data_IF_709461930501
#
_entry.id   IF_709461930501
#
_cell.length_a   1.000
_cell.length_b   1.000
_cell.length_c   1.000
_cell.angle_alpha   90.00
_cell.angle_beta   90.00
_cell.angle_gamma   90.00
#
_symmetry.space_group_name_H-M   'P 1'
#
loop_
_entity.id
_entity.type
_entity.pdbx_description
1 polymer ?
#
# COMPACT_ATOMS: atom_id res chain seq x y z
N UNK A 1 -38.39 24.54 -32.24
CA UNK A 1 -39.73 23.91 -32.07
C UNK A 1 -39.95 23.98 -31.18
N UNK A 2 -40.79 24.93 -30.46
CA UNK A 2 -41.41 24.57 -28.76
C UNK A 2 -40.43 24.37 -28.04
N UNK A 3 -39.46 25.72 -26.66
CA UNK A 3 -40.80 26.37 -25.46
C UNK A 3 -40.68 25.53 -24.61
N UNK A 4 -39.54 25.64 -23.76
CA UNK A 4 -39.74 26.66 -22.96
C UNK A 4 -40.50 26.13 -21.50
N UNK A 5 -39.72 26.33 -20.27
CA UNK A 5 -40.32 26.93 -18.86
C UNK A 5 -39.15 27.12 -18.20
N UNK A 6 -39.37 28.32 -17.95
CA UNK A 6 -38.61 29.07 -16.72
C UNK A 6 -39.68 29.44 -15.08
N UNK A 7 -38.81 29.39 -14.29
CA UNK A 7 -39.54 29.20 -13.45
C UNK A 7 -38.54 29.97 -11.75
N UNK A 8 -38.15 31.22 -11.88
CA UNK A 8 -37.25 31.61 -10.52
C UNK A 8 -38.25 31.95 -9.81
N UNK A 9 -37.92 31.59 -8.29
CA UNK A 9 -38.39 32.42 -7.36
C UNK A 9 -37.75 32.08 -5.88
N UNK A 10 -37.59 32.49 -5.11
CA UNK A 10 -36.60 33.85 -4.36
C UNK A 10 -35.77 33.44 -3.46
N UNK A 11 -34.97 34.32 -2.99
CA UNK A 11 -34.00 34.87 -1.99
C UNK A 11 -34.53 34.63 -0.71
N UNK A 12 -34.50 34.08 0.40
CA UNK A 12 -35.08 34.29 1.88
C UNK A 12 -33.34 34.50 2.62
N UNK A 13 -32.97 35.57 2.79
CA UNK A 13 -32.23 36.14 3.77
C UNK A 13 -32.59 36.19 5.17
N UNK A 14 -31.75 35.14 6.14
CA UNK A 14 -31.53 35.29 7.37
C UNK A 14 -30.20 35.41 8.06
N UNK A 15 -30.99 36.20 9.01
CA UNK A 15 -30.24 37.12 9.77
C UNK A 15 -29.64 36.21 11.19
N UNK A 16 -27.89 36.36 11.34
CA UNK A 16 -27.95 36.43 12.78
C UNK A 16 -28.04 35.27 13.78
N UNK A 17 -26.87 34.49 13.90
CA UNK A 17 -26.71 34.65 15.01
C UNK A 17 -24.97 34.44 15.68
N UNK A 18 -24.56 35.34 15.80
CA UNK A 18 -23.10 35.78 16.37
C UNK A 18 -22.44 35.31 17.57
N UNK A 19 -21.51 34.49 17.23
CA UNK A 19 -21.09 33.32 18.37
C UNK A 19 -20.04 34.33 19.08
N UNK A 20 -19.96 34.53 20.45
CA UNK A 20 -19.33 35.43 21.22
C UNK A 20 -18.11 35.22 21.17
N UNK A 21 -16.99 36.12 20.53
CA UNK A 21 -15.92 36.41 20.43
C UNK A 21 -14.92 35.96 22.35
N UNK A 22 -13.84 34.65 22.32
CA UNK A 22 -13.42 34.84 23.16
C UNK A 22 -11.95 35.24 23.00
N UNK A 23 -11.44 36.05 23.88
CA UNK A 23 -10.10 36.60 23.92
C UNK A 23 -8.75 35.96 24.86
N UNK A 24 -7.80 35.94 24.68
CA UNK A 24 -6.84 35.03 24.78
C UNK A 24 -6.77 34.73 26.31
N UNK A 25 -6.44 33.30 27.06
CA UNK A 25 -5.50 33.35 28.19
C UNK A 25 -4.63 32.39 28.13
N UNK A 26 -3.20 33.17 28.07
CA UNK A 26 -1.76 32.43 28.75
C UNK A 26 -1.44 30.97 28.20
N UNK A 27 -0.10 31.87 27.52
CA UNK A 27 0.83 30.96 28.23
C UNK A 27 1.32 30.21 29.22
N UNK A 28 1.71 29.42 29.28
CA UNK A 28 2.81 28.54 29.79
C UNK A 28 2.44 27.11 30.37
N UNK A 29 2.31 25.83 30.05
CA UNK A 29 2.94 24.60 30.17
C UNK A 29 3.51 24.09 28.58
N UNK A 30 4.70 24.43 28.72
CA UNK A 30 5.70 23.49 28.00
C UNK A 30 6.18 22.45 28.83
N UNK A 31 5.52 20.60 28.73
CA UNK A 31 5.63 19.65 28.91
C UNK A 31 5.78 18.50 27.81
N UNK A 32 6.43 18.18 27.79
CA UNK A 32 7.18 17.53 26.71
C UNK A 32 5.97 16.30 26.15
N UNK A 33 5.59 16.24 25.36
CA UNK A 33 4.55 14.51 25.18
C UNK A 33 5.41 14.04 24.44
N UNK A 34 6.37 13.03 25.08
CA UNK A 34 7.11 12.08 24.42
C UNK A 34 5.80 11.00 24.67
N UNK A 35 4.89 11.11 23.45
CA UNK A 35 4.21 9.75 23.65
C UNK A 35 4.27 8.71 22.65
N UNK A 36 4.63 8.11 22.34
CA UNK A 36 5.06 6.93 21.06
C UNK A 36 4.82 6.14 21.99
N UNK A 37 3.64 6.09 21.90
CA UNK A 37 2.49 4.61 22.07
C UNK A 37 1.95 4.36 20.72
N UNK A 38 2.35 3.69 20.27
CA UNK A 38 1.85 3.05 18.93
C UNK A 38 0.42 2.47 19.78
N UNK A 39 -0.39 3.35 19.71
CA UNK A 39 -2.03 2.26 19.97
C UNK A 39 -2.35 1.40 18.45
N UNK A 40 -2.42 0.08 19.00
CA UNK A 40 -2.24 -0.38 17.62
C UNK A 40 -4.19 -0.47 16.81
N UNK A 41 -4.10 -0.29 15.75
CA UNK A 41 -5.33 0.00 15.13
C UNK A 41 -6.49 -1.27 15.50
N UNK A 42 -7.46 -0.81 15.87
CA UNK A 42 -8.27 -1.44 16.10
C UNK A 42 -8.99 -2.30 14.73
N UNK A 43 -8.15 -3.73 14.76
CA UNK A 43 -8.02 -4.87 13.79
C UNK A 43 -9.83 -5.07 13.33
N UNK A 44 -10.99 -4.94 14.26
CA UNK A 44 -12.18 -5.64 14.22
C UNK A 44 -12.68 -4.27 13.41
N UNK A 45 -12.27 -3.36 13.75
CA UNK A 45 -13.04 -1.81 13.31
C UNK A 45 -12.61 -2.09 11.60
N UNK A 46 -11.26 -2.42 10.78
CA UNK A 46 -10.80 -2.54 9.68
C UNK A 46 -11.75 -3.75 9.13
N UNK A 47 -11.39 -4.65 10.00
CA UNK A 47 -12.20 -5.91 8.94
C UNK A 47 -13.74 -5.70 9.18
N UNK A 48 -14.31 -4.98 9.71
CA UNK A 48 -16.02 -4.15 9.74
C UNK A 48 -15.78 -3.96 8.35
N UNK A 49 -15.20 -2.53 8.36
CA UNK A 49 -15.17 -1.75 7.20
C UNK A 49 -14.81 -2.27 6.01
N UNK A 50 -13.98 -3.63 6.13
CA UNK A 50 -13.37 -4.12 5.03
C UNK A 50 -14.63 -5.45 4.26
N UNK A 51 -15.65 -5.75 5.06
CA UNK A 51 -16.69 -6.51 5.07
C UNK A 51 -18.19 -5.97 4.33
N UNK A 52 -17.92 -4.40 4.69
CA UNK A 52 -19.09 -3.95 3.78
C UNK A 52 -18.24 -3.28 2.49
N UNK A 53 -17.16 -2.83 2.38
CA UNK A 53 -16.55 -2.01 1.08
C UNK A 53 -15.71 -3.03 -0.16
N UNK A 54 -15.35 -4.38 0.47
CA UNK A 54 -14.95 -5.69 -0.16
C UNK A 54 -15.74 -6.60 -0.38
N UNK A 55 -15.83 -7.56 -1.98
CA UNK A 55 -16.63 -8.92 -1.66
C UNK A 55 -15.72 -10.01 -0.82
N UNK A 56 -16.29 -10.64 -0.66
CA UNK A 56 -16.55 -11.99 0.59
C UNK A 56 -14.58 -12.45 -0.01
N UNK A 57 -14.34 -12.88 -1.36
CA UNK A 57 -13.28 -13.43 -2.23
C UNK A 57 -12.05 -12.60 -1.52
N UNK A 58 -12.36 -11.02 -1.39
CA UNK A 58 -11.41 -10.15 -1.48
C UNK A 58 -10.86 -10.17 -0.16
N UNK A 59 -12.01 -10.26 0.85
CA UNK A 59 -11.97 -10.40 2.73
C UNK A 59 -10.53 -11.56 2.63
N UNK A 60 -11.03 -12.29 2.10
CA UNK A 60 -10.22 -14.16 2.14
C UNK A 60 -9.04 -13.32 1.54
N UNK A 61 -8.81 -13.28 0.44
CA UNK A 61 -7.47 -12.59 0.14
C UNK A 61 -6.40 -12.05 1.33
N UNK A 62 -7.09 -10.48 1.53
CA UNK A 62 -6.43 -10.04 2.48
C UNK A 62 -6.08 -10.68 3.81
N UNK A 63 -7.01 -11.80 4.19
CA UNK A 63 -6.73 -12.84 5.29
C UNK A 63 -5.53 -13.39 4.85
N UNK A 64 -5.60 -14.19 4.68
CA UNK A 64 -4.38 -14.87 3.69
C UNK A 64 -2.79 -13.97 3.31
N UNK A 65 -3.08 -12.80 3.05
CA UNK A 65 -2.13 -11.46 2.98
C UNK A 65 -1.72 -11.21 4.36
N UNK A 66 -2.48 -11.08 5.12
CA UNK A 66 -1.91 -10.63 6.60
C UNK A 66 -1.30 -11.91 7.34
N UNK A 67 -1.97 -13.29 6.72
CA UNK A 67 -1.45 -14.34 7.44
C UNK A 67 0.46 -14.79 7.04
N UNK A 68 0.34 -14.34 5.59
CA UNK A 68 1.66 -14.61 4.73
C UNK A 68 2.46 -13.17 5.63
N UNK A 69 1.95 -12.42 5.98
CA UNK A 69 3.16 -11.24 6.10
C UNK A 69 3.25 -11.17 7.21
N UNK A 70 2.74 -11.84 8.51
CA UNK A 70 3.16 -12.19 9.71
C UNK A 70 4.02 -13.29 8.95
N UNK A 71 3.93 -14.70 9.30
CA UNK A 71 4.87 -15.53 9.08
C UNK A 71 6.18 -15.18 8.28
N UNK A 72 6.17 -14.04 7.06
CA UNK A 72 7.46 -13.39 6.64
C UNK A 72 8.41 -12.30 7.58
N UNK A 73 7.14 -11.51 7.98
CA UNK A 73 7.92 -11.20 9.44
C UNK A 73 8.30 -11.60 10.63
N UNK A 74 7.85 -12.83 10.82
CA UNK A 74 8.92 -13.26 11.97
C UNK A 74 10.00 -14.44 11.67
N UNK A 75 10.07 -14.89 10.51
CA UNK A 75 11.44 -15.36 9.90
C UNK A 75 12.10 -14.16 9.50
N UNK A 76 11.92 -13.10 9.32
CA UNK A 76 13.17 -12.11 8.57
C UNK A 76 13.40 -11.23 10.33
N UNK A 77 13.02 -11.60 11.43
CA UNK A 77 12.94 -10.33 12.58
C UNK A 77 12.38 -9.93 12.27
N UNK A 78 11.49 -8.91 11.74
CA UNK A 78 10.83 -7.79 11.48
C UNK A 78 9.96 -7.33 12.52
N UNK A 79 9.14 -6.41 12.81
CA UNK A 79 8.10 -5.81 13.36
C UNK A 79 6.52 -7.33 13.11
N UNK A 80 6.40 -8.38 13.74
CA UNK A 80 5.20 -8.61 13.51
C UNK A 80 3.85 -7.72 13.38
N UNK A 81 3.42 -7.03 14.20
CA UNK A 81 2.52 -6.33 14.57
C UNK A 81 2.50 -5.51 13.17
N UNK A 82 3.43 -4.47 12.95
CA UNK A 82 3.21 -3.45 12.04
C UNK A 82 2.75 -4.29 10.17
N UNK A 83 3.61 -5.94 10.37
CA UNK A 83 3.03 -6.58 9.08
C UNK A 83 1.99 -7.04 8.81
N UNK A 84 1.02 -7.44 10.33
CA UNK A 84 -0.01 -7.97 10.06
C UNK A 84 -1.10 -6.56 9.77
N UNK A 85 -1.05 -5.44 10.51
CA UNK A 85 -1.50 -3.62 10.17
C UNK A 85 -0.94 -3.66 8.59
N UNK A 86 -0.16 -3.78 7.71
CA UNK A 86 0.11 -3.33 6.60
C UNK A 86 -0.50 -4.47 5.92
N UNK A 87 -0.46 -6.14 5.89
CA UNK A 87 -0.77 -6.95 5.14
C UNK A 87 -2.78 -6.76 5.22
N UNK A 88 -3.61 -6.46 6.27
CA UNK A 88 -4.82 -6.48 6.63
C UNK A 88 -5.27 -5.20 5.91
N UNK A 89 -4.49 -4.17 5.54
CA UNK A 89 -5.06 -2.72 4.99
C UNK A 89 -4.49 -2.80 3.63
N UNK A 90 -3.39 -3.63 3.25
CA UNK A 90 -3.17 -3.18 1.46
C UNK A 90 -4.06 -2.60 0.10
N UNK A 91 -4.75 -3.88 0.38
CA UNK A 91 -6.67 -3.54 -0.65
C UNK A 91 -7.44 -2.68 -0.34
N UNK A 92 -7.72 -1.53 0.53
CA UNK A 92 -8.11 -0.71 1.36
C UNK A 92 -8.75 -0.01 0.42
N UNK A 93 -8.76 -0.18 -0.90
CA UNK A 93 -8.85 1.11 -2.18
C UNK A 93 -8.65 0.30 -3.03
N UNK A 94 -9.05 -1.30 -3.25
CA UNK A 94 -9.01 -2.21 -4.28
C UNK A 94 -10.71 -2.23 -5.06
N UNK A 95 -11.33 -1.76 -4.56
CA UNK A 95 -12.78 -2.20 -5.61
C UNK A 95 -13.37 -0.48 -5.32
N UNK A 96 -12.40 0.78 -5.58
CA UNK A 96 -12.63 1.67 -5.54
C UNK A 96 -13.16 2.00 -7.07
N UNK A 97 -13.78 2.76 -7.44
CA UNK A 97 -14.10 3.29 -9.14
C UNK A 97 -13.17 4.12 -9.22
N UNK A 98 -12.46 3.76 -10.77
CA UNK A 98 -11.47 4.55 -11.38
C UNK A 98 -11.41 5.83 -11.01
N UNK A 99 -12.39 6.79 -11.69
CA UNK A 99 -12.69 8.06 -11.56
C UNK A 99 -12.10 8.68 -10.02
N UNK A 100 -13.01 7.65 -9.08
CA UNK A 100 -12.27 8.14 -7.23
C UNK A 100 -10.83 7.92 -7.42
N UNK A 101 -10.57 7.06 -7.54
CA UNK A 101 -9.03 6.57 -7.49
C UNK A 101 -8.06 7.96 -8.26
N UNK A 102 -8.50 8.59 -9.35
CA UNK A 102 -7.61 9.60 -10.00
C UNK A 102 -8.12 10.62 -9.46
N UNK A 103 -9.28 11.03 -9.21
CA UNK A 103 -9.65 12.32 -8.08
C UNK A 103 -8.83 12.37 -6.68
N UNK A 104 -8.86 11.15 -6.03
CA UNK A 104 -8.27 10.97 -4.51
C UNK A 104 -6.69 11.32 -4.76
N UNK A 105 -5.73 10.76 -6.14
CA UNK A 105 -4.84 10.85 -6.23
C UNK A 105 -4.13 12.67 -6.92
N UNK A 106 -5.12 13.51 -8.24
CA UNK A 106 -5.03 14.55 -7.76
C UNK A 106 -5.13 15.61 -6.96
N UNK A 107 -5.91 15.04 -5.89
CA UNK A 107 -6.02 15.78 -5.05
C UNK A 107 -5.00 15.93 -3.45
N UNK A 108 -4.11 14.48 -3.88
CA UNK A 108 -3.32 14.28 -2.69
C UNK A 108 -1.83 14.48 -3.19
N UNK A 109 -2.05 15.31 -5.20
CA UNK A 109 -0.76 15.40 -5.72
C UNK A 109 -0.24 15.07 -6.06
N UNK A 110 -0.12 13.58 -6.29
CA UNK A 110 0.04 12.65 -7.00
C UNK A 110 0.83 12.76 -8.47
N UNK A 111 2.55 12.14 -8.87
CA UNK A 111 2.22 12.30 -10.34
C UNK A 111 1.41 10.77 -10.58
N UNK A 112 0.74 11.12 -11.69
CA UNK A 112 0.15 10.01 -12.52
C UNK A 112 0.92 9.69 -13.86
N UNK A 113 1.39 8.48 -14.23
CA UNK A 113 1.89 7.57 -15.08
C UNK A 113 1.05 7.62 -16.05
N UNK A 114 1.19 7.34 -17.59
CA UNK A 114 0.16 7.27 -18.45
C UNK A 114 -0.27 6.22 -18.57
N UNK A 115 0.36 5.24 -17.92
CA UNK A 115 -0.13 3.89 -17.91
C UNK A 115 -1.20 3.76 -16.74
N UNK A 116 -0.78 4.55 -15.33
CA UNK A 116 -1.97 4.73 -14.56
C UNK A 116 -3.20 5.52 -15.43
N UNK A 117 -2.72 6.21 -15.79
CA UNK A 117 -4.08 6.90 -16.66
C UNK A 117 -4.85 6.00 -17.40
N UNK A 118 -4.26 5.38 -18.19
CA UNK A 118 -4.77 3.88 -18.94
C UNK A 118 -5.36 3.01 -17.60
N UNK A 119 -5.04 2.85 -16.88
CA UNK A 119 -5.03 1.57 -15.84
C UNK A 119 -5.04 2.11 -14.50
N UNK A 120 -6.62 3.00 -14.46
CA UNK A 120 -5.89 4.10 -12.90
C UNK A 120 -6.43 2.57 -11.54
N UNK A 121 -6.82 1.56 -11.78
CA UNK A 121 -6.85 0.57 -10.81
C UNK A 121 -5.58 0.24 -9.99
N UNK A 122 -4.19 0.65 -10.89
CA UNK A 122 -3.09 0.72 -9.94
C UNK A 122 -3.01 1.48 -9.12
N UNK A 123 -3.52 2.73 -8.78
CA UNK A 123 -3.10 3.60 -7.89
C UNK A 123 -4.26 2.74 -6.45
N UNK A 124 -4.95 1.85 -6.41
CA UNK A 124 -4.99 1.22 -5.21
C UNK A 124 -4.72 1.09 -4.44
N UNK A 125 -3.25 1.20 -4.31
CA UNK A 125 -2.30 1.02 -3.18
C UNK A 125 -1.39 1.94 -3.15
N UNK A 126 -1.19 3.25 -3.53
CA UNK A 126 -1.15 4.89 -3.15
C UNK A 126 -2.46 5.18 -2.80
N UNK A 127 -3.60 5.20 -2.86
CA UNK A 127 -4.96 5.30 -2.77
C UNK A 127 -5.35 4.24 -1.16
N UNK A 128 -4.82 3.27 -1.05
CA UNK A 128 -4.54 2.19 -0.05
C UNK A 128 -4.24 3.31 1.57
N UNK A 129 -3.11 3.45 0.92
CA UNK A 129 -2.21 4.04 1.84
C UNK A 129 -2.96 5.51 2.75
N UNK A 130 -3.42 6.16 1.96
CA UNK A 130 -4.17 7.26 1.72
C UNK A 130 -5.59 6.89 2.89
N UNK A 131 -6.10 6.44 2.55
CA UNK A 131 -7.39 5.69 3.42
C UNK A 131 -6.44 5.30 4.91
N UNK A 132 -5.67 4.57 4.57
CA UNK A 132 -5.16 3.59 5.95
C UNK A 132 -4.73 4.93 6.83
N UNK A 133 -4.41 6.00 6.64
CA UNK A 133 -4.08 7.16 7.10
C UNK A 133 -5.57 7.87 7.77
N UNK A 134 -6.10 8.51 6.67
CA UNK A 134 -7.38 9.31 6.82
C UNK A 134 -8.23 8.60 7.68
N UNK A 135 -8.43 7.38 7.24
CA UNK A 135 -10.13 6.67 7.98
C UNK A 135 -9.89 5.69 8.87
N UNK A 136 -8.17 5.21 9.16
CA UNK A 136 -7.76 4.10 10.66
C UNK A 136 -7.10 5.32 11.12
N UNK A 137 -6.47 6.65 11.02
CA UNK A 137 -5.62 7.03 11.79
C UNK A 137 -3.95 6.52 11.92
N UNK A 138 -3.12 5.60 10.71
CA UNK A 138 -2.16 5.23 10.26
C UNK A 138 -1.18 6.58 10.24
N UNK A 139 -0.26 6.38 10.96
CA UNK A 139 0.75 7.65 10.99
C UNK A 139 2.02 7.49 10.79
N UNK A 140 2.39 5.54 11.00
CA UNK A 140 3.58 5.10 10.78
C UNK A 140 3.44 4.89 9.51
N UNK A 141 4.99 4.97 8.52
CA UNK A 141 5.48 5.33 7.51
C UNK A 141 5.95 3.98 7.22
N UNK A 142 6.18 3.51 7.99
CA UNK A 142 6.66 1.99 7.48
C UNK A 142 5.73 1.35 6.82
N UNK A 143 4.88 1.08 7.62
CA UNK A 143 3.29 0.65 7.37
C UNK A 143 2.54 1.44 6.04
N UNK A 144 2.51 2.39 6.31
CA UNK A 144 1.99 3.27 4.80
C UNK A 144 2.99 2.79 3.85
N UNK A 145 4.12 2.92 3.74
CA UNK A 145 5.07 2.69 2.28
C UNK A 145 4.42 1.44 2.03
N UNK A 146 4.68 -0.01 2.54
CA UNK A 146 4.36 -0.96 2.73
C UNK A 146 2.90 -1.21 1.89
N UNK A 147 2.23 -0.66 2.40
CA UNK A 147 0.71 -0.44 1.43
C UNK A 147 0.59 0.33 0.17
N UNK A 148 1.36 1.77 0.47
CA UNK A 148 1.69 1.72 -0.92
C UNK A 148 2.27 0.85 -2.16
N UNK A 149 3.04 0.77 -1.51
CA UNK A 149 4.56 0.16 -2.66
C UNK A 149 3.98 -1.80 -3.14
N UNK A 150 2.80 -2.18 -2.64
CA UNK A 150 2.33 -3.76 -2.50
C UNK A 150 2.56 -3.84 -3.89
N UNK A 151 2.03 -3.31 -4.97
CA UNK A 151 1.30 -3.50 -6.53
C UNK A 151 2.57 -2.74 -6.96
N UNK A 152 3.19 -2.21 -7.34
CA UNK A 152 4.59 -2.10 -8.44
C UNK A 152 5.85 -2.17 -7.54
N UNK A 153 6.02 -2.12 -6.37
CA UNK A 153 7.02 -1.94 -5.55
C UNK A 153 7.47 -0.56 -5.43
N UNK A 154 8.96 -0.03 -5.62
CA UNK A 154 9.40 0.91 -5.73
C UNK A 154 11.41 0.57 -5.25
N UNK A 155 12.02 0.86 -5.95
CA UNK A 155 13.50 0.83 -6.26
C UNK A 155 13.99 1.26 -4.50
N UNK A 156 14.36 0.31 -4.05
CA UNK A 156 14.98 0.31 -2.55
C UNK A 156 14.02 -0.13 -1.08
N UNK A 157 12.78 -0.43 -1.69
CA UNK A 157 11.64 -0.69 -0.69
C UNK A 157 12.42 -1.05 0.82
N UNK A 158 11.85 -0.60 1.80
CA UNK A 158 12.37 -1.40 3.20
C UNK A 158 12.05 -2.89 3.28
N UNK A 159 12.24 -3.72 4.03
CA UNK A 159 11.89 -4.88 4.32
C UNK A 159 10.48 -5.10 4.61
N UNK A 160 9.76 -4.69 5.17
CA UNK A 160 7.89 -4.48 5.28
C UNK A 160 7.56 -4.44 4.39
N UNK A 161 8.08 -3.17 3.30
CA UNK A 161 7.10 -3.19 2.00
C UNK A 161 7.65 -4.59 1.30
N UNK A 162 9.01 -5.04 1.25
CA UNK A 162 9.54 -6.24 0.24
C UNK A 162 8.24 -7.55 0.90
N UNK A 163 7.95 -7.35 2.36
CA UNK A 163 7.21 -8.93 3.22
C UNK A 163 5.31 -8.67 2.38
N UNK A 164 5.21 -7.31 2.85
CA UNK A 164 3.64 -7.44 1.89
C UNK A 164 3.52 -7.10 0.57
N UNK A 165 4.44 -7.04 -0.69
CA UNK A 165 5.03 -7.05 -1.88
C UNK A 165 4.82 -8.49 -2.16
N UNK A 166 5.18 -9.04 -1.28
CA UNK A 166 5.49 -10.53 -1.40
C UNK A 166 4.29 -11.42 -0.56
N UNK A 167 3.89 -10.98 0.21
CA UNK A 167 2.95 -11.78 0.56
C UNK A 167 1.33 -11.60 -0.10
N UNK A 168 0.99 -10.50 -0.63
CA UNK A 168 0.54 -10.36 -1.58
C UNK A 168 0.68 -11.00 -3.03
N UNK A 169 1.53 -11.11 -3.90
CA UNK A 169 1.75 -11.97 -4.68
C UNK A 169 1.98 -13.46 -4.76
N UNK A 170 2.20 -13.87 -3.50
CA UNK A 170 2.31 -15.04 -3.27
C UNK A 170 1.85 -16.37 -2.07
N UNK A 171 0.25 -15.52 -1.27
CA UNK A 171 -0.58 -16.32 -0.41
C UNK A 171 -0.84 -17.48 -1.11
N UNK A 172 -0.96 -18.07 -0.22
CA UNK A 172 -1.68 -19.66 -0.54
C UNK A 172 -2.41 -19.61 -1.71
N UNK A 173 -4.13 -18.51 -1.90
CA UNK A 173 -4.97 -18.49 -2.37
C UNK A 173 -4.37 -18.53 -3.74
N UNK A 174 -3.43 -17.62 -4.23
CA UNK A 174 -2.73 -17.61 -5.49
C UNK A 174 -2.54 -18.75 -6.22
N UNK A 175 -2.42 -19.82 -5.66
CA UNK A 175 -2.32 -21.10 -6.54
C UNK A 175 -1.23 -22.19 -5.86
N UNK A 176 -1.01 -23.29 -5.88
CA UNK A 176 0.39 -24.56 -6.27
C UNK A 176 1.24 -24.89 -7.62
N UNK A 177 1.44 -23.97 -8.35
CA UNK A 177 2.54 -24.23 -9.13
C UNK A 177 3.68 -24.31 -9.11
N UNK A 178 4.40 -25.36 -8.73
CA UNK A 178 6.04 -25.32 -8.76
C UNK A 178 6.64 -24.05 -8.86
N UNK A 179 6.10 -23.24 -9.73
CA UNK A 179 7.06 -21.99 -9.93
C UNK A 179 6.56 -21.42 -8.68
N UNK A 180 5.03 -21.20 -8.29
CA UNK A 180 4.77 -20.03 -6.66
C UNK A 180 5.57 -20.82 -5.89
N UNK A 181 5.29 -22.43 -5.83
CA UNK A 181 5.87 -22.90 -4.63
C UNK A 181 7.24 -22.27 -4.21
N UNK A 182 8.46 -22.16 -5.62
CA UNK A 182 9.58 -21.91 -5.54
C UNK A 182 9.78 -20.43 -5.02
N UNK A 183 8.97 -19.58 -5.57
CA UNK A 183 8.88 -18.19 -4.95
C UNK A 183 8.69 -18.06 -3.48
N UNK A 184 7.83 -18.55 -2.84
CA UNK A 184 7.40 -19.03 -1.39
C UNK A 184 8.90 -19.54 -0.58
N UNK A 185 9.50 -20.39 -1.69
CA UNK A 185 10.38 -21.09 -0.48
C UNK A 185 11.48 -19.83 -0.34
N UNK A 186 11.84 -19.14 -1.72
CA UNK A 186 12.69 -18.06 -1.58
C UNK A 186 12.34 -16.80 -0.72
N UNK A 187 11.09 -16.63 -0.92
CA UNK A 187 10.57 -15.86 0.57
C UNK A 187 10.82 -15.55 1.96
N UNK A 188 10.91 -16.86 2.03
CA UNK A 188 11.23 -17.25 3.60
C UNK A 188 12.99 -17.31 3.69
N UNK A 189 13.61 -17.71 2.32
CA UNK A 189 15.49 -17.18 2.53
C UNK A 189 15.82 -15.76 2.14
N UNK A 190 15.56 -14.85 1.56
CA UNK A 190 15.56 -14.06 1.14
C UNK A 190 14.63 -13.17 0.65
N UNK A 191 14.46 -12.11 1.53
CA UNK A 191 13.37 -10.99 0.52
C UNK A 191 13.70 -10.35 -0.91
N UNK A 192 14.98 -9.84 -0.69
CA UNK A 192 15.42 -9.45 -2.08
C UNK A 192 15.56 -10.11 -3.23
N UNK A 193 16.14 -11.29 -2.89
CA UNK A 193 15.97 -12.43 -4.04
C UNK A 193 14.78 -12.56 -4.54
N UNK A 194 13.78 -12.77 -3.69
CA UNK A 194 12.11 -13.24 -3.79
C UNK A 194 11.84 -12.14 -4.71
N UNK A 195 11.48 -10.77 -4.13
CA UNK A 195 11.64 -9.63 -4.71
C UNK A 195 11.48 -9.44 -6.09
N UNK A 196 12.54 -9.51 -6.62
CA UNK A 196 12.92 -9.44 -8.01
C UNK A 196 12.60 -10.97 -9.04
N UNK A 197 12.38 -12.14 -8.40
CA UNK A 197 11.65 -13.15 -8.75
C UNK A 197 10.86 -12.76 -9.17
N UNK A 198 9.82 -12.60 -8.02
CA UNK A 198 8.22 -12.35 -8.23
C UNK A 198 8.00 -11.13 -8.91
N UNK A 199 8.84 -10.48 -9.71
CA UNK A 199 8.55 -9.14 -10.61
C UNK A 199 9.05 -9.88 -11.59
N UNK A 200 9.78 -10.81 -12.15
CA UNK A 200 10.21 -11.46 -12.99
C UNK A 200 8.91 -12.58 -13.81
N UNK A 201 8.28 -13.24 -12.75
CA UNK A 201 7.04 -13.84 -13.01
C UNK A 201 6.10 -12.88 -13.29
N UNK A 202 5.82 -11.90 -12.21
CA UNK A 202 4.75 -10.98 -13.05
C UNK A 202 4.72 -10.36 -14.23
N UNK A 203 6.15 -10.11 -14.22
CA UNK A 203 6.30 -9.57 -16.19
C UNK A 203 6.16 -10.53 -17.22
N UNK A 204 6.58 -11.79 -16.97
CA UNK A 204 6.57 -12.79 -17.60
C UNK A 204 4.86 -13.14 -18.12
N UNK A 205 4.28 -12.97 -16.96
CA UNK A 205 2.41 -12.78 -17.30
C UNK A 205 2.36 -11.53 -17.61
N UNK A 206 2.55 -10.56 -17.53
CA UNK A 206 2.21 -9.39 -18.48
C UNK A 206 2.19 -9.59 -20.03
N UNK A 207 3.89 -9.45 -20.48
CA UNK A 207 4.42 -9.66 -21.83
C UNK A 207 3.11 -10.75 -22.60
N UNK A 208 3.16 -12.09 -21.97
CA UNK A 208 2.75 -12.88 -22.56
C UNK A 208 1.13 -12.78 -22.63
N UNK A 209 0.83 -12.00 -21.81
CA UNK A 209 -1.15 -10.98 -22.30
C UNK A 209 -1.07 -9.47 -22.87
N UNK A 210 0.10 -8.69 -23.10
CA UNK A 210 0.24 -8.25 -24.15
C UNK A 210 -0.44 -7.31 -23.35
N UNK A 211 -0.28 -7.28 -21.96
CA UNK A 211 -0.72 -5.88 -20.99
C UNK A 211 0.83 -5.04 -20.88
N UNK A 212 0.12 -3.57 -20.33
CA UNK A 212 1.26 -2.35 -19.87
C UNK A 212 1.31 -2.82 -18.88
N UNK A 213 2.93 -2.10 -19.06
CA UNK A 213 4.59 -2.39 -17.97
C UNK A 213 4.40 -1.12 -17.35
N UNK A 214 3.56 -1.04 -15.99
CA UNK A 214 3.92 0.54 -15.42
C UNK A 214 5.63 0.39 -15.36
N UNK A 215 6.54 1.35 -15.17
CA UNK A 215 7.82 1.96 -15.53
C UNK A 215 8.51 1.73 -14.23
N UNK A 216 7.84 2.18 -12.88
CA UNK A 216 7.90 1.88 -12.03
C UNK A 216 8.06 0.04 -11.19
N UNK A 217 7.43 -0.47 -11.74
CA UNK A 217 7.73 -2.08 -11.66
C UNK A 217 8.94 -2.97 -12.49
N UNK A 218 9.23 -2.26 -13.26
CA UNK A 218 10.60 -2.28 -14.11
C UNK A 218 11.77 -1.89 -13.53
N UNK A 219 11.95 -1.02 -12.52
CA UNK A 219 12.85 -0.08 -12.12
C UNK A 219 12.88 -0.80 -10.57
N UNK A 220 11.69 -1.12 -9.68
CA UNK A 220 11.56 -1.47 -8.48
C UNK A 220 12.43 -3.66 -9.17
N UNK A 221 12.24 -4.12 -10.01
CA UNK A 221 13.03 -5.35 -10.32
C UNK A 221 14.18 -5.11 -11.06
N UNK A 222 14.55 -4.32 -11.34
CA UNK A 222 15.63 -4.00 -11.94
C UNK A 222 16.77 -3.39 -10.67
N UNK A 223 16.46 -2.43 -9.97
CA UNK A 223 17.03 -2.34 -8.62
C UNK A 223 17.31 -3.53 -7.58
N UNK A 224 16.41 -4.67 -6.97
CA UNK A 224 16.48 -5.80 -6.49
C UNK A 224 17.72 -6.46 -6.94
N UNK A 225 17.37 -6.63 -8.34
CA UNK A 225 18.63 -7.59 -8.97
C UNK A 225 19.59 -7.19 -9.01
N UNK A 226 19.82 -6.13 -9.29
CA UNK A 226 21.64 -5.41 -9.45
C UNK A 226 22.13 -5.29 -7.77
N UNK A 227 21.70 -5.18 -6.65
CA UNK A 227 21.21 -5.22 -5.48
C UNK A 227 22.02 -6.56 -4.90
N UNK A 228 21.46 -7.75 -5.14
CA UNK A 228 21.03 -9.36 -4.78
C UNK A 228 22.67 -9.54 -5.96
N UNK A 229 23.02 -9.07 -7.15
CA UNK A 229 24.15 -9.35 -7.80
C UNK A 229 25.58 -8.84 -7.05
N UNK A 230 25.27 -7.92 -6.53
CA UNK A 230 26.61 -7.07 -5.87
C UNK A 230 26.64 -7.66 -4.46
N UNK A 231 25.72 -8.32 -3.66
CA UNK A 231 25.99 -8.25 -2.09
C UNK A 231 26.45 -10.07 -2.52
N UNK A 232 26.15 -10.65 -3.65
CA UNK A 232 26.75 -11.94 -4.24
C UNK A 232 28.49 -11.75 -4.22
N UNK A 233 28.79 -10.46 -5.04
CA UNK A 233 30.16 -10.59 -5.65
C UNK A 233 30.93 -10.11 -4.50
N UNK A 234 30.39 -9.46 -3.49
CA UNK A 234 31.01 -8.89 -2.38
C UNK A 234 31.51 -10.07 -1.60
N UNK A 235 30.65 -11.18 -0.81
CA UNK A 235 30.73 -11.87 -0.48
C UNK A 235 31.49 -13.37 -0.74
N UNK A 236 32.07 -13.06 -2.29
CA UNK A 236 32.87 -14.28 -2.79
C UNK A 236 34.32 -13.09 -2.75
N UNK A 237 34.63 -12.58 -2.22
CA UNK A 237 36.33 -12.10 -1.99
C UNK A 237 36.86 -12.79 -1.03
N UNK A 238 37.57 -13.76 -0.91
CA UNK A 238 38.49 -14.31 0.32
C UNK A 238 38.89 -13.44 0.79
N UNK A 239 39.52 -13.14 1.87
CA UNK A 239 40.56 -12.28 2.64
C UNK A 239 41.81 -13.48 2.29
N UNK A 240 42.87 -12.40 0.87
CA UNK A 240 43.83 -12.85 0.84
C UNK A 240 44.60 -12.67 1.85
N UNK A 241 44.62 -14.25 2.39
CA UNK A 241 46.12 -14.29 3.54
C UNK A 241 47.11 -13.60 3.00
N UNK A 242 47.60 -12.62 3.48
CA UNK A 242 49.29 -12.05 3.21
C UNK A 242 49.91 -13.53 4.40
#
# INVERSE_FOLDING_TARGET
MRQAHSAHEPHISRNVVSLPNAQPTDLTACSKLQSTSFDPIDRDAVLHWLSENVPESRLEHILRVEAMAIDLAEQHQLDVVKAAQAGLMHDLAKYFKPARLIDMAQAEGLALDPVDEMNPHLLHADIGAIVARDQFGVSDEQVLNAIRNHTLGQPGMDDLSCVVFLADGLEPGRGNTPELEQLRQHSFENLSEAVWKTCDYTLHYLLEHHQLVHPRAIATRNWFLQTTRRRHAAGSVRPTSA
#
